data_IF_897902074325
#
_entry.id   IF_897902074325
#
_cell.length_a   1.000
_cell.length_b   1.000
_cell.length_c   1.000
_cell.angle_alpha   90.00
_cell.angle_beta   90.00
_cell.angle_gamma   90.00
#
_symmetry.space_group_name_H-M   'P 1'
#
loop_
_entity.id
_entity.type
_entity.pdbx_description
1 polymer ?
#
# COMPACT_ATOMS: atom_id res chain seq x y z
N UNK A 1 -11.59 3.64 2.02
CA UNK A 1 -10.33 2.80 1.69
C UNK A 1 -10.44 1.80 0.05
N UNK A 2 -9.55 1.61 -0.34
CA UNK A 2 -9.56 0.39 -1.23
C UNK A 2 -9.37 -0.81 -0.47
N UNK A 3 -10.14 -1.67 -1.36
CA UNK A 3 -10.38 -3.06 -1.04
C UNK A 3 -9.25 -4.23 -1.58
N UNK A 4 -8.71 -3.61 -2.80
CA UNK A 4 -7.98 -3.84 -3.60
C UNK A 4 -6.57 -2.94 -4.65
N UNK A 5 -5.79 -3.33 -5.27
CA UNK A 5 -4.91 -3.20 -5.63
C UNK A 5 -5.44 -2.24 -6.99
N UNK A 6 -6.67 -2.87 -7.79
CA UNK A 6 -7.36 -2.49 -8.70
C UNK A 6 -8.04 -0.79 -8.15
N UNK A 7 -8.69 -1.16 -6.72
CA UNK A 7 -9.48 0.65 -6.32
C UNK A 7 -8.43 1.09 -5.91
N UNK A 8 -7.32 0.99 -5.64
CA UNK A 8 -6.13 1.53 -4.96
C UNK A 8 -5.88 2.33 -6.04
N UNK A 9 -5.79 1.72 -7.09
CA UNK A 9 -5.01 2.28 -8.88
C UNK A 9 -6.14 3.20 -9.19
N UNK A 10 -7.58 3.39 -9.20
CA UNK A 10 -8.43 3.72 -9.41
C UNK A 10 -8.48 5.37 -8.81
N UNK A 11 -8.39 5.19 -7.00
CA UNK A 11 -7.83 6.15 -6.07
C UNK A 11 -6.80 6.79 -6.69
N UNK A 12 -5.51 6.38 -6.76
CA UNK A 12 -4.27 6.88 -7.19
C UNK A 12 -4.20 7.48 -8.73
N UNK A 13 -4.90 7.26 -9.69
CA UNK A 13 -5.50 7.51 -10.72
C UNK A 13 -6.30 9.57 -10.74
N UNK A 14 -7.28 9.01 -9.94
CA UNK A 14 -8.37 9.95 -9.32
C UNK A 14 -7.52 11.11 -8.50
N UNK A 15 -6.86 10.77 -7.76
CA UNK A 15 -6.31 11.97 -7.09
C UNK A 15 -4.69 11.52 -6.94
N UNK A 16 -4.48 11.92 -8.35
CA UNK A 16 -2.94 12.27 -9.11
C UNK A 16 -1.92 11.58 -7.90
N UNK A 17 -2.18 10.69 -7.77
CA UNK A 17 -1.29 9.75 -6.55
C UNK A 17 0.15 9.26 -7.22
N UNK A 18 1.69 9.37 -7.30
CA UNK A 18 2.15 8.67 -7.98
C UNK A 18 2.51 7.17 -7.17
N UNK A 19 2.14 6.53 -6.56
CA UNK A 19 2.24 5.34 -5.34
C UNK A 19 0.45 4.85 -5.09
N UNK A 20 1.16 3.54 -4.91
CA UNK A 20 -0.46 3.11 -3.98
C UNK A 20 0.26 2.11 -3.08
N UNK A 21 -0.52 1.58 -1.92
CA UNK A 21 0.03 0.96 -0.85
C UNK A 21 -1.04 0.06 -0.81
N UNK A 22 -0.46 -1.36 0.07
CA UNK A 22 -0.89 -2.16 1.16
C UNK A 22 -0.56 -2.04 2.35
N UNK A 23 -1.56 -1.64 3.17
CA UNK A 23 -1.62 -1.84 4.34
C UNK A 23 -1.63 -2.77 5.22
N UNK A 24 -0.95 -3.57 5.85
CA UNK A 24 -0.87 -5.16 6.62
C UNK A 24 -1.90 -5.34 7.59
N UNK A 25 -1.73 -3.52 8.55
CA UNK A 25 -1.86 -3.71 10.02
C UNK A 25 -3.41 -3.79 9.84
N UNK A 26 -3.57 -2.61 8.69
CA UNK A 26 -5.34 -2.50 8.85
C UNK A 26 -5.92 -2.98 7.77
N UNK A 27 -5.42 -3.79 7.45
CA UNK A 27 -6.11 -4.90 6.06
C UNK A 27 -6.59 -4.01 4.71
N UNK A 28 -5.62 -2.97 4.33
CA UNK A 28 -6.34 -1.82 3.16
C UNK A 28 -5.57 -1.22 2.05
N UNK A 29 -6.08 -1.18 1.34
CA UNK A 29 -5.10 -0.37 0.02
C UNK A 29 -5.60 0.81 0.13
N UNK A 30 -4.43 1.60 -0.90
CA UNK A 30 -4.39 3.03 -0.79
C UNK A 30 -3.65 3.88 -1.83
N UNK A 31 -3.75 4.90 -2.15
CA UNK A 31 -2.68 5.93 -2.99
C UNK A 31 -2.00 6.58 -1.91
N UNK A 32 -0.88 7.15 -2.36
CA UNK A 32 -0.10 7.95 -1.57
C UNK A 32 1.05 8.41 -2.32
N UNK A 33 1.33 9.94 -1.93
CA UNK A 33 2.53 10.34 -1.88
C UNK A 33 3.83 9.98 -1.60
N UNK A 34 4.75 10.25 -2.25
CA UNK A 34 6.28 9.68 -2.18
C UNK A 34 6.56 10.29 -0.92
N UNK A 35 7.19 9.17 0.10
CA UNK A 35 7.75 10.18 1.17
C UNK A 35 6.34 10.14 2.65
N UNK A 36 5.16 10.05 2.13
CA UNK A 36 4.41 9.50 2.73
C UNK A 36 4.07 8.45 4.02
N UNK A 37 4.28 8.50 5.27
CA UNK A 37 4.27 7.58 6.56
C UNK A 37 2.98 7.25 6.42
N UNK A 38 3.03 5.71 6.46
CA UNK A 38 1.33 4.83 6.52
C UNK A 38 1.70 4.74 8.35
N UNK A 39 0.73 4.96 9.07
CA UNK A 39 0.71 3.90 10.24
C UNK A 39 -0.55 4.88 11.38
N UNK A 40 -0.89 4.53 12.54
CA UNK A 40 -1.65 5.16 13.17
C UNK A 40 -1.27 5.57 14.95
N UNK A 41 -2.15 6.66 15.05
CA UNK A 41 -1.38 7.68 16.25
C UNK A 41 -2.48 6.51 17.83
N UNK A 42 -1.40 5.97 18.35
CA UNK A 42 -1.72 5.52 19.94
C UNK A 42 -1.37 6.00 20.84
N UNK A 43 -2.03 5.80 21.65
CA UNK A 43 -1.69 6.89 23.10
C UNK A 43 -0.70 7.75 23.59
N UNK A 44 -0.56 8.44 22.28
CA UNK A 44 0.44 9.70 21.91
C UNK A 44 1.59 9.37 21.42
N UNK A 45 1.57 8.22 20.77
CA UNK A 45 2.46 7.68 20.01
C UNK A 45 2.36 7.45 18.38
N UNK A 46 3.39 8.00 17.62
CA UNK A 46 2.85 7.33 16.18
C UNK A 46 3.16 5.94 15.69
N UNK A 47 3.00 5.27 15.17
CA UNK A 47 3.52 3.59 15.21
C UNK A 47 3.36 3.28 14.24
N UNK A 48 4.18 3.71 12.84
CA UNK A 48 4.02 2.95 11.69
C UNK A 48 4.05 1.84 11.16
N UNK A 49 3.04 1.29 10.11
CA UNK A 49 2.50 0.33 10.20
C UNK A 49 3.04 -0.51 8.95
N UNK A 50 3.07 -1.88 9.00
CA UNK A 50 3.75 -2.65 7.88
C UNK A 50 3.21 -2.59 6.19
N UNK A 51 3.54 -1.95 5.93
CA UNK A 51 3.31 -1.11 3.82
C UNK A 51 3.68 -1.95 3.20
N UNK A 52 3.30 -2.47 1.85
CA UNK A 52 4.05 -2.86 0.83
C UNK A 52 3.65 -1.34 -0.35
N UNK A 53 4.73 -0.30 -0.65
CA UNK A 53 4.26 1.00 -1.04
C UNK A 53 4.93 0.62 -3.13
N UNK A 54 4.23 0.46 -4.26
CA UNK A 54 4.87 0.47 -5.15
C UNK A 54 4.39 1.53 -6.12
N UNK A 55 5.12 1.57 -7.36
CA UNK A 55 4.23 2.73 -8.28
C UNK A 55 2.68 2.27 -9.16
N UNK A 56 2.10 3.25 -8.97
CA UNK A 56 0.55 3.49 -9.31
C UNK A 56 0.88 3.24 -10.94
N UNK A 57 1.98 3.41 -11.85
CA UNK A 57 1.96 2.78 -13.24
C UNK A 57 2.01 1.98 -13.13
N UNK A 58 2.67 0.79 -12.26
CA UNK A 58 2.32 -0.96 -12.55
C UNK A 58 0.69 -1.37 -12.50
N UNK A 59 0.84 -2.11 -13.75
CA UNK A 59 -0.76 -3.06 -13.51
C UNK A 59 -0.87 -3.54 -12.26
N UNK A 60 -2.49 -3.76 -12.65
CA UNK A 60 -3.01 -4.46 -11.02
C UNK A 60 -2.33 -6.14 -10.94
N UNK A 61 -1.75 -6.59 -12.15
CA UNK A 61 -1.60 -7.64 -12.15
C UNK A 61 0.31 -8.33 -11.72
N UNK A 62 0.99 -6.84 -12.29
CA UNK A 62 2.44 -7.09 -12.16
C UNK A 62 2.32 -6.50 -10.40
N UNK A 63 1.53 -5.49 -9.47
CA UNK A 63 1.33 -5.57 -7.91
C UNK A 63 0.74 -6.73 -7.12
N UNK A 64 0.18 -7.06 -7.81
CA UNK A 64 -0.27 -8.82 -6.96
C UNK A 64 0.92 -9.37 -7.51
N UNK A 65 1.68 -9.81 -8.34
CA UNK A 65 2.70 -10.88 -8.67
C UNK A 65 3.96 -10.33 -7.94
N UNK A 66 4.42 -8.98 -7.54
CA UNK A 66 5.43 -8.39 -6.64
C UNK A 66 5.03 -8.39 -5.40
N UNK A 67 3.49 -8.22 -4.76
CA UNK A 67 3.13 -8.83 -3.33
C UNK A 67 3.37 -9.55 -2.95
N UNK A 68 2.95 -11.17 -3.69
CA UNK A 68 3.02 -12.42 -3.87
C UNK A 68 4.67 -12.69 -3.57
N UNK A 69 5.41 -12.59 -4.40
CA UNK A 69 7.00 -12.51 -4.23
C UNK A 69 7.27 -11.64 -2.98
N UNK A 70 7.14 -10.60 -2.97
CA UNK A 70 7.90 -10.46 -1.81
C UNK A 70 6.96 -10.98 -0.72
N UNK A 71 5.95 -11.55 0.17
CA UNK A 71 5.45 -12.52 0.76
C UNK A 71 6.19 -13.69 0.93
N UNK A 72 6.16 -14.38 -0.07
CA UNK A 72 7.21 -15.52 -0.23
C UNK A 72 8.51 -15.52 -0.05
N UNK A 73 9.60 -14.52 0.00
CA UNK A 73 10.62 -13.85 0.00
C UNK A 73 10.79 -13.51 1.43
N UNK A 74 9.57 -13.01 2.58
CA UNK A 74 9.80 -12.23 3.97
C UNK A 74 8.59 -13.10 4.47
N UNK A 75 8.38 -14.04 4.91
CA UNK A 75 7.71 -15.33 5.52
C UNK A 75 7.05 -14.94 6.87
N UNK A 76 7.84 -14.11 7.31
CA UNK A 76 8.03 -13.64 9.09
C UNK A 76 7.43 -12.22 9.05
N UNK A 77 7.02 -11.99 8.03
CA UNK A 77 6.45 -10.41 7.69
C UNK A 77 4.73 -10.36 7.78
#
# INVERSE_FOLDING_TARGET
MAKSWKEAKECAARDGHPLVYHDFDAETYGSCVQGEQQGSFRGGVFVEHRCICMPAILSKEELCQKEKAFREENPDW
#
